data_IF_352557616933
#
_entry.id   IF_352557616933
#
_cell.length_a   1.000
_cell.length_b   1.000
_cell.length_c   1.000
_cell.angle_alpha   90.00
_cell.angle_beta   90.00
_cell.angle_gamma   90.00
#
_symmetry.space_group_name_H-M   'P 1'
#
loop_
_entity.id
_entity.type
_entity.pdbx_description
1 polymer ?
#
# COMPACT_ATOMS: atom_id res chain seq x y z
N UNK A 1 -17.20 23.26 0.38
CA UNK A 1 -15.80 22.09 0.00
C UNK A 1 -16.57 21.09 1.40
N UNK A 2 -17.00 19.94 1.13
CA UNK A 2 -17.18 19.06 1.93
C UNK A 2 -16.15 18.35 2.25
N UNK A 3 -15.68 18.26 3.25
CA UNK A 3 -14.88 17.33 4.03
C UNK A 3 -14.86 16.06 3.45
N UNK A 4 -13.58 15.20 3.18
CA UNK A 4 -13.70 13.80 2.79
C UNK A 4 -13.27 12.84 3.62
N UNK A 5 -14.51 12.62 4.54
CA UNK A 5 -15.11 12.23 5.71
C UNK A 5 -14.34 10.76 5.97
N UNK A 6 -14.22 10.14 4.65
CA UNK A 6 -13.37 8.79 4.15
C UNK A 6 -12.17 8.68 4.93
N UNK A 7 -11.12 9.31 4.69
CA UNK A 7 -10.03 8.91 5.38
C UNK A 7 -10.16 9.63 6.78
N UNK A 8 -10.62 10.57 7.43
CA UNK A 8 -10.67 10.61 8.74
C UNK A 8 -11.32 8.92 9.44
N UNK A 9 -12.25 8.34 8.98
CA UNK A 9 -13.23 7.30 9.30
C UNK A 9 -12.19 6.00 9.09
N UNK A 10 -11.57 6.08 7.99
CA UNK A 10 -10.46 5.11 8.12
C UNK A 10 -9.31 5.12 8.64
N UNK A 11 -8.47 6.40 9.07
CA UNK A 11 -7.61 6.44 9.84
C UNK A 11 -8.05 5.76 11.59
N UNK A 12 -9.67 6.26 11.58
CA UNK A 12 -10.06 6.07 13.17
C UNK A 12 -10.41 4.33 13.27
N UNK A 13 -10.93 3.84 12.12
CA UNK A 13 -11.21 1.99 11.93
C UNK A 13 -9.48 1.33 12.26
N UNK A 14 -8.62 2.12 11.65
CA UNK A 14 -7.07 1.25 12.41
C UNK A 14 -6.42 1.87 13.49
N UNK A 15 -6.87 3.05 13.99
CA UNK A 15 -6.10 3.04 15.12
C UNK A 15 -7.18 2.42 16.11
N UNK A 16 -8.66 2.11 16.09
CA UNK A 16 -9.01 0.91 16.74
C UNK A 16 -8.57 -0.51 16.61
N UNK A 17 -8.54 -0.53 15.55
CA UNK A 17 -8.15 -2.10 14.99
C UNK A 17 -6.44 -2.39 15.44
N UNK A 18 -5.47 -1.49 15.32
CA UNK A 18 -4.06 -1.56 15.87
C UNK A 18 -4.40 -1.96 17.59
N UNK A 19 -5.17 -0.75 18.28
CA UNK A 19 -5.28 -0.84 19.36
C UNK A 19 -5.80 -2.42 19.67
N UNK A 20 -6.88 -3.03 19.42
CA UNK A 20 -7.13 -4.21 19.81
C UNK A 20 -6.27 -5.31 18.99
N UNK A 21 -5.39 -4.94 17.86
CA UNK A 21 -4.32 -6.11 17.71
C UNK A 21 -3.18 -5.89 18.62
N UNK A 22 -2.81 -5.35 19.15
CA UNK A 22 -1.84 -5.17 20.50
C UNK A 22 -2.35 -5.39 22.00
N UNK A 23 -3.55 -5.79 21.54
CA UNK A 23 -3.94 -6.27 22.97
C UNK A 23 -4.24 -7.49 22.69
N UNK A 24 -4.86 -7.89 21.96
CA UNK A 24 -4.89 -9.60 21.58
C UNK A 24 -3.48 -10.26 21.68
N UNK A 25 -2.89 -9.84 21.20
CA UNK A 25 -1.10 -10.12 20.82
C UNK A 25 -0.57 -10.37 22.13
N UNK A 26 -0.72 -9.15 23.20
CA UNK A 26 -0.14 -9.12 24.68
C UNK A 26 -1.23 -10.78 25.30
N UNK A 27 -2.21 -10.70 25.23
CA UNK A 27 -2.94 -12.12 25.77
C UNK A 27 -2.89 -12.97 25.30
N UNK A 28 -2.67 -13.23 24.28
CA UNK A 28 -2.68 -14.81 23.70
C UNK A 28 -1.47 -15.45 22.90
N UNK A 29 -0.44 -14.61 22.73
CA UNK A 29 0.40 -15.08 20.99
C UNK A 29 1.11 -15.64 20.71
N UNK A 30 1.98 -16.52 21.86
CA UNK A 30 3.38 -16.72 21.91
C UNK A 30 3.21 -18.63 21.34
N UNK A 31 1.84 -18.77 22.02
CA UNK A 31 2.14 -20.86 21.81
C UNK A 31 1.82 -21.23 20.39
N UNK A 32 0.43 -20.64 20.03
CA UNK A 32 -0.10 -20.52 18.93
C UNK A 32 0.60 -20.24 17.01
N UNK A 33 1.63 -19.22 17.64
CA UNK A 33 2.34 -18.33 16.72
C UNK A 33 3.17 -19.22 15.67
N UNK A 34 4.11 -19.56 17.05
CA UNK A 34 5.70 -19.78 16.50
C UNK A 34 5.21 -21.16 14.99
N UNK A 35 4.73 -22.24 15.31
CA UNK A 35 4.77 -22.96 14.26
C UNK A 35 5.42 -22.16 12.83
N UNK A 36 4.80 -21.25 12.23
CA UNK A 36 4.58 -20.54 11.03
C UNK A 36 5.96 -19.54 10.60
N UNK A 37 6.29 -19.61 12.08
CA UNK A 37 8.02 -18.66 11.86
C UNK A 37 9.42 -19.39 12.18
N UNK A 38 9.99 -19.83 11.14
CA UNK A 38 11.19 -20.65 11.03
C UNK A 38 12.26 -19.73 11.76
N UNK A 39 11.96 -18.24 11.64
CA UNK A 39 13.55 -17.51 11.93
C UNK A 39 13.43 -17.22 13.58
N UNK A 40 12.15 -17.59 13.88
CA UNK A 40 12.44 -17.51 15.68
C UNK A 40 13.22 -18.30 16.62
N UNK A 41 13.69 -17.95 17.07
CA UNK A 41 14.74 -19.02 17.88
C UNK A 41 14.33 -17.97 19.46
N UNK A 42 14.02 -18.97 20.45
CA UNK A 42 13.62 -18.19 21.98
C UNK A 42 12.03 -17.97 22.00
N UNK A 43 11.60 -17.16 23.40
CA UNK A 43 10.89 -16.46 23.76
C UNK A 43 10.56 -14.96 22.95
N UNK A 44 9.36 -14.88 22.02
CA UNK A 44 9.73 -13.51 21.78
C UNK A 44 8.11 -12.76 21.82
N UNK A 45 7.79 -11.40 22.70
CA UNK A 45 6.65 -10.92 22.73
C UNK A 45 6.29 -9.98 22.24
N UNK A 46 4.74 -10.12 21.62
CA UNK A 46 3.65 -9.60 20.81
C UNK A 46 3.54 -10.01 19.31
N UNK A 47 3.17 -10.73 19.20
CA UNK A 47 2.76 -11.25 17.95
C UNK A 47 1.59 -11.68 17.38
N UNK A 48 0.97 -11.35 16.11
CA UNK A 48 0.15 -11.04 15.53
C UNK A 48 0.03 -10.64 13.93
N UNK A 49 0.01 -11.78 13.06
CA UNK A 49 -0.12 -11.18 11.60
C UNK A 49 -1.77 -11.07 11.01
N UNK A 50 -1.52 -9.80 10.56
CA UNK A 50 -3.19 -9.95 9.77
C UNK A 50 -2.28 -9.22 8.36
N UNK A 51 -1.80 -10.48 7.53
CA UNK A 51 -1.71 -10.14 6.01
C UNK A 51 -3.10 -9.83 5.69
N UNK A 52 -4.24 -10.77 5.82
CA UNK A 52 -5.71 -10.39 5.40
C UNK A 52 -5.80 -9.21 4.77
N UNK A 53 -5.75 -8.21 5.84
CA UNK A 53 -6.36 -6.97 6.32
C UNK A 53 -4.96 -6.10 4.84
N UNK A 54 -4.09 -6.06 4.95
CA UNK A 54 -3.05 -6.06 4.21
C UNK A 54 -3.43 -6.49 2.75
N UNK A 55 -3.44 -7.06 2.36
CA UNK A 55 -3.41 -8.01 1.14
C UNK A 55 -4.70 -7.40 0.34
N UNK A 56 -6.11 -7.10 1.74
CA UNK A 56 -7.49 -6.29 1.19
C UNK A 56 -6.76 -5.36 0.69
N UNK A 57 -6.44 -4.42 1.48
CA UNK A 57 -5.77 -2.77 0.76
C UNK A 57 -5.01 -2.68 -0.62
N UNK A 58 -4.13 -3.35 -0.43
CA UNK A 58 -3.24 -3.49 -1.30
C UNK A 58 -4.19 -4.13 -2.74
N UNK A 59 -5.39 -4.90 -2.40
CA UNK A 59 -5.77 -5.88 -3.61
C UNK A 59 -6.84 -4.39 -4.05
N UNK A 60 -7.48 -3.58 -3.27
CA UNK A 60 -8.55 -2.43 -3.39
C UNK A 60 -7.45 -1.55 -4.16
N UNK A 61 -6.19 -0.86 -3.69
CA UNK A 61 -5.52 -0.05 -4.11
C UNK A 61 -5.34 -0.81 -5.85
N UNK A 62 -5.21 -1.72 -6.28
CA UNK A 62 -5.21 -2.47 -7.76
C UNK A 62 -6.70 -2.21 -8.63
N UNK A 63 -7.31 -2.52 -7.79
CA UNK A 63 -8.86 -2.24 -8.23
C UNK A 63 -8.86 -0.96 -8.43
N UNK A 64 -9.03 0.05 -7.98
CA UNK A 64 -9.19 1.21 -7.68
C UNK A 64 -7.87 2.29 -8.96
N UNK A 65 -7.14 1.82 -9.27
CA UNK A 65 -6.38 1.82 -10.38
C UNK A 65 -6.51 1.64 -11.39
N UNK A 66 -7.60 0.35 -11.73
CA UNK A 66 -8.34 -0.34 -12.85
C UNK A 66 -9.47 0.79 -13.10
N UNK A 67 -10.27 0.92 -12.05
CA UNK A 67 -11.18 1.44 -12.30
C UNK A 67 -10.65 3.28 -12.90
N UNK A 68 -9.44 3.86 -12.68
CA UNK A 68 -8.96 4.97 -13.02
C UNK A 68 -8.58 4.43 -14.74
N UNK A 69 -8.23 3.59 -14.96
CA UNK A 69 -7.31 2.92 -16.38
C UNK A 69 -8.86 2.76 -17.45
N UNK A 70 -10.08 2.39 -16.91
CA UNK A 70 -10.99 2.61 -17.47
C UNK A 70 -11.51 3.80 -17.95
N UNK A 71 -11.46 4.19 -17.47
CA UNK A 71 -11.55 6.13 -18.35
C UNK A 71 -10.78 6.89 -19.03
N UNK A 72 -9.81 6.22 -19.07
CA UNK A 72 -8.89 6.57 -20.56
C UNK A 72 -9.46 5.92 -21.38
N UNK A 73 -9.86 6.48 -22.48
CA UNK A 73 -10.69 6.52 -24.11
C UNK A 73 -9.21 6.90 -25.45
N UNK A 74 -8.79 7.80 -25.13
CA UNK A 74 -7.58 7.89 -25.95
C UNK A 74 -6.37 7.15 -26.37
N UNK A 75 -5.94 6.79 -27.24
CA UNK A 75 -4.49 6.35 -27.30
C UNK A 75 -3.52 7.53 -27.32
N UNK A 76 -3.87 8.91 -27.29
CA UNK A 76 -2.56 9.86 -26.75
C UNK A 76 -2.56 10.14 -25.06
N UNK A 77 -2.88 9.01 -24.44
CA UNK A 77 -2.63 8.98 -23.02
C UNK A 77 -1.29 7.53 -22.43
N UNK A 78 -0.93 7.35 -23.83
CA UNK A 78 -0.21 6.10 -23.21
C UNK A 78 0.66 6.33 -21.67
N UNK A 79 1.22 7.33 -21.72
CA UNK A 79 2.40 7.58 -20.43
C UNK A 79 1.30 7.41 -19.12
N UNK A 80 0.13 7.95 -19.15
CA UNK A 80 -0.40 7.49 -18.16
C UNK A 80 -1.40 5.85 -18.06
N UNK A 81 -1.70 5.56 -19.39
CA UNK A 81 -2.00 3.78 -19.26
C UNK A 81 -0.83 3.19 -18.58
N UNK A 82 0.57 3.67 -19.05
CA UNK A 82 1.47 2.93 -18.72
C UNK A 82 1.45 2.77 -16.99
N UNK A 83 1.28 3.91 -16.67
CA UNK A 83 1.29 4.26 -15.36
C UNK A 83 0.24 3.25 -14.49
N UNK A 84 -0.83 3.25 -14.99
CA UNK A 84 -2.20 2.68 -14.28
C UNK A 84 -1.75 0.77 -14.10
N UNK A 85 -1.27 0.41 -15.10
CA UNK A 85 -0.77 -0.68 -15.40
C UNK A 85 0.40 -0.74 -14.68
N UNK A 86 1.13 -0.27 -14.91
CA UNK A 86 2.39 -0.89 -13.30
C UNK A 86 2.19 -0.80 -12.16
N UNK A 87 1.25 0.06 -11.83
CA UNK A 87 0.28 0.23 -10.14
C UNK A 87 -0.42 -0.93 -10.15
N UNK A 88 -1.09 -1.36 -10.94
CA UNK A 88 -2.06 -2.37 -11.08
C UNK A 88 -1.09 -3.92 -10.71
N UNK A 89 -0.20 -4.08 -11.76
CA UNK A 89 0.70 -5.53 -11.54
C UNK A 89 1.40 -5.27 -9.95
N UNK A 90 2.31 -4.30 -10.00
CA UNK A 90 2.62 -3.90 -8.85
C UNK A 90 1.57 -4.38 -7.01
N UNK A 91 0.86 -3.82 -7.57
CA UNK A 91 0.04 -3.90 -5.88
C UNK A 91 -0.85 -5.21 -5.81
N UNK A 92 -1.10 -5.98 -7.09
CA UNK A 92 -1.36 -7.56 -7.26
C UNK A 92 -0.58 -8.35 -7.24
N UNK A 93 0.65 -8.10 -7.46
CA UNK A 93 2.03 -8.68 -6.79
C UNK A 93 2.14 -8.77 -5.48
N UNK A 94 2.45 -7.19 -5.35
CA UNK A 94 2.39 -7.33 -3.44
C UNK A 94 1.09 -8.18 -2.74
N UNK A 95 0.19 -7.81 -3.17
CA UNK A 95 -1.25 -8.54 -2.39
C UNK A 95 -1.19 -10.38 -2.10
N UNK A 96 -0.69 -10.68 -3.60
CA UNK A 96 -0.48 -12.22 -3.57
C UNK A 96 0.68 -12.46 -2.68
N UNK A 97 1.71 -11.70 -2.78
CA UNK A 97 3.14 -12.17 -1.85
C UNK A 97 2.64 -11.98 -0.25
N UNK A 98 1.77 -10.70 0.16
CA UNK A 98 1.34 -11.06 1.38
C UNK A 98 0.91 -12.08 1.90
N UNK A 99 -0.26 -12.42 0.84
CA UNK A 99 -1.17 -13.45 1.73
C UNK A 99 -0.16 -14.78 1.35
N UNK A 100 0.65 -15.21 0.45
CA UNK A 100 0.90 -16.63 0.36
C UNK A 100 2.21 -16.49 0.55
N UNK A 101 3.35 -15.51 0.73
CA UNK A 101 4.51 -15.63 1.03
C UNK A 101 5.25 -16.23 -0.48
N UNK A 102 5.34 -15.84 -1.22
CA UNK A 102 5.46 -15.94 -2.65
C UNK A 102 7.06 -16.30 -2.83
N UNK A 103 7.76 -15.39 -2.20
CA UNK A 103 8.93 -15.32 -2.02
C UNK A 103 9.99 -16.20 -0.76
N UNK A 104 8.95 -16.62 -0.18
CA UNK A 104 9.48 -17.77 0.65
C UNK A 104 9.72 -19.54 0.12
N UNK A 105 8.50 -19.54 -0.99
CA UNK A 105 8.34 -20.56 -1.36
C UNK A 105 9.02 -20.98 -3.19
N UNK A 106 9.35 -20.30 -3.48
CA UNK A 106 10.41 -20.10 -4.70
C UNK A 106 11.74 -19.89 -4.31
N UNK A 107 12.66 -21.05 -4.74
CA UNK A 107 14.01 -21.27 -4.44
C UNK A 107 15.27 -19.87 -4.71
N UNK A 108 14.99 -19.56 -6.04
CA UNK A 108 15.17 -18.52 -6.51
C UNK A 108 14.97 -16.86 -6.01
N UNK A 109 13.51 -16.94 -6.11
CA UNK A 109 13.09 -15.50 -4.63
C UNK A 109 14.04 -15.51 -3.74
N UNK A 110 13.67 -16.54 -3.32
CA UNK A 110 13.93 -16.49 -1.48
C UNK A 110 15.46 -16.08 -1.41
N UNK A 111 16.66 -16.52 -2.58
CA UNK A 111 18.11 -16.25 -2.61
C UNK A 111 18.06 -14.81 -2.16
N UNK A 112 17.49 -14.06 -3.21
CA UNK A 112 17.12 -12.10 -3.19
C UNK A 112 16.13 -11.81 -2.44
N UNK A 113 15.40 -12.50 -1.34
CA UNK A 113 14.02 -12.04 -0.98
C UNK A 113 14.22 -10.90 -0.34
N UNK A 114 15.27 -10.39 0.18
CA UNK A 114 15.64 -9.24 1.56
C UNK A 114 15.88 -7.61 -0.04
N UNK A 115 16.65 -8.13 -1.03
CA UNK A 115 16.43 -6.95 -2.07
C UNK A 115 15.17 -6.83 -2.96
N UNK A 116 14.05 -8.19 -3.40
CA UNK A 116 13.58 -7.38 -4.31
C UNK A 116 12.37 -6.12 -3.83
N UNK A 117 12.08 -6.39 -2.35
CA UNK A 117 10.75 -5.13 -1.95
C UNK A 117 11.76 -3.92 -2.19
N UNK A 118 13.09 -3.66 -1.64
CA UNK A 118 14.04 -2.49 -1.53
C UNK A 118 14.09 -2.11 -3.90
N UNK A 119 14.36 -3.40 -4.42
CA UNK A 119 14.26 -2.95 -5.86
C UNK A 119 12.78 -2.77 -6.19
N UNK A 120 11.76 -3.56 -6.13
CA UNK A 120 10.14 -2.85 -6.30
C UNK A 120 9.76 -1.37 -5.63
N UNK A 121 10.64 -0.85 -4.40
CA UNK A 121 10.36 0.22 -3.99
C UNK A 121 11.17 1.38 -5.33
N UNK A 122 12.43 1.24 -5.22
CA UNK A 122 13.33 2.07 -6.24
C UNK A 122 12.39 2.07 -8.01
N UNK A 123 11.97 0.71 -8.44
CA UNK A 123 10.82 1.04 -9.41
C UNK A 123 9.64 1.68 -9.43
N UNK A 124 9.45 1.67 -8.15
CA UNK A 124 7.81 2.70 -8.00
C UNK A 124 8.37 3.77 -7.99
N UNK A 125 9.19 4.59 -7.52
CA UNK A 125 9.65 5.94 -7.15
C UNK A 125 9.79 6.33 -8.08
N UNK A 126 10.29 5.53 -9.42
CA UNK A 126 10.89 5.56 -11.16
C UNK A 126 9.58 5.92 -11.83
N UNK A 127 8.47 4.96 -11.70
CA UNK A 127 7.08 4.99 -12.49
C UNK A 127 6.35 6.43 -11.76
N UNK A 128 6.25 6.39 -10.47
CA UNK A 128 5.85 7.55 -10.72
C UNK A 128 6.22 9.38 -10.60
N UNK A 129 7.26 9.16 -10.59
CA UNK A 129 7.75 10.50 -11.15
C UNK A 129 7.58 10.79 -13.13
N UNK A 130 8.56 9.40 -13.59
CA UNK A 130 8.23 9.53 -15.08
C UNK A 130 6.80 9.34 -16.06
N UNK A 131 5.91 8.36 -15.07
CA UNK A 131 4.63 8.25 -16.21
C UNK A 131 3.50 8.88 -15.07
N UNK A 132 3.65 9.25 -13.37
CA UNK A 132 2.33 9.42 -12.91
C UNK A 132 2.21 10.38 -13.10
N UNK A 133 3.59 12.07 -12.96
CA UNK A 133 3.61 13.00 -13.03
C UNK A 133 3.30 13.25 -11.58
N UNK A 134 4.16 12.71 -10.15
CA UNK A 134 3.60 13.43 -9.11
C UNK A 134 3.48 13.97 -8.24
N UNK A 135 5.01 14.96 -8.85
CA UNK A 135 5.10 16.66 -8.99
C UNK A 135 3.98 17.83 -8.90
N UNK A 136 3.17 17.34 -10.27
CA UNK A 136 2.08 18.02 -10.41
C UNK A 136 0.57 17.86 -9.60
N UNK A 137 0.55 16.66 -9.33
CA UNK A 137 -0.48 16.21 -8.28
C UNK A 137 -0.93 17.41 -7.26
N UNK A 138 -2.01 17.29 -6.61
CA UNK A 138 -2.58 17.67 -5.54
C UNK A 138 -2.21 17.27 -4.17
N UNK A 139 -1.61 18.12 -3.63
CA UNK A 139 -1.04 18.08 -1.69
C UNK A 139 -1.91 16.96 -1.24
N UNK A 140 -3.50 16.77 -1.58
CA UNK A 140 -4.11 15.67 -0.73
C UNK A 140 -3.93 14.63 -1.52
N UNK A 141 -3.50 14.27 -2.53
CA UNK A 141 -2.90 13.06 -3.16
C UNK A 141 -1.27 12.51 -3.44
N UNK A 142 -0.65 13.80 -3.04
CA UNK A 142 0.74 13.46 -2.07
C UNK A 142 0.75 12.48 -0.56
N UNK A 143 0.22 13.42 0.21
CA UNK A 143 0.66 13.30 1.31
C UNK A 143 0.44 11.96 1.78
N UNK A 144 -1.16 11.01 1.64
CA UNK A 144 -1.06 9.97 1.92
C UNK A 144 0.09 8.90 0.92
N UNK A 145 0.69 9.03 -0.04
CA UNK A 145 1.40 8.52 -0.43
C UNK A 145 3.07 8.94 0.26
N UNK A 146 2.91 10.24 0.45
CA UNK A 146 4.40 10.16 1.51
C UNK A 146 4.41 9.24 2.71
N UNK A 147 3.09 9.76 3.42
CA UNK A 147 3.32 9.00 4.35
C UNK A 147 3.05 7.29 4.25
N UNK A 148 2.70 6.45 3.54
CA UNK A 148 2.99 4.90 3.07
C UNK A 148 4.50 4.94 2.75
N UNK A 149 5.33 5.71 1.90
CA UNK A 149 6.63 5.58 1.87
C UNK A 149 7.70 5.59 2.97
N UNK A 150 7.13 6.58 4.00
CA UNK A 150 7.52 6.50 5.12
C UNK A 150 7.07 5.42 6.28
N UNK A 151 6.39 4.87 6.20
CA UNK A 151 5.53 3.70 6.99
C UNK A 151 6.62 2.45 5.99
N UNK A 152 6.48 2.58 4.75
CA UNK A 152 7.18 1.45 4.21
C UNK A 152 8.73 1.46 4.63
N UNK A 153 9.53 2.13 4.96
CA UNK A 153 10.55 2.63 5.06
C UNK A 153 11.33 2.19 6.63
N UNK A 154 10.22 2.68 7.14
CA UNK A 154 10.03 1.91 8.83
C UNK A 154 9.25 0.61 9.17
N UNK A 155 8.97 -0.20 7.95
CA UNK A 155 8.77 -1.78 7.90
C UNK A 155 10.00 -2.00 7.35
N UNK A 156 10.65 -2.27 6.37
CA UNK A 156 11.95 -2.42 5.67
C UNK A 156 13.21 -2.59 6.33
N UNK A 157 13.15 -1.23 7.50
CA UNK A 157 13.67 -1.11 8.52
C UNK A 157 13.97 -2.07 9.40
N UNK A 158 12.70 -2.00 10.08
CA UNK A 158 12.76 -3.02 10.89
C UNK A 158 12.91 -4.74 10.81
N UNK A 159 12.37 -5.03 9.31
CA UNK A 159 12.71 -6.44 8.71
C UNK A 159 14.54 -6.81 8.47
N UNK A 160 14.76 -5.86 8.31
CA UNK A 160 16.53 -6.00 8.18
C UNK A 160 17.69 -5.67 9.65
N UNK A 161 17.05 -4.81 9.80
CA UNK A 161 18.31 -4.59 11.30
C UNK A 161 17.20 -5.00 12.48
N UNK A 162 15.87 -5.29 12.46
CA UNK A 162 15.24 -5.63 13.67
C UNK A 162 15.75 -7.40 14.52
N UNK A 163 16.08 -8.34 13.55
CA UNK A 163 16.65 -9.64 13.84
C UNK A 163 18.34 -9.31 14.20
N UNK A 164 18.51 -8.41 13.83
CA UNK A 164 20.02 -7.75 14.61
C UNK A 164 20.38 -7.05 15.85
N UNK A 165 19.16 -6.60 16.24
CA UNK A 165 19.52 -6.10 17.55
C UNK A 165 18.91 -6.75 18.14
N UNK A 166 17.98 -7.79 18.15
CA UNK A 166 16.54 -8.58 19.00
C UNK A 166 15.83 -7.49 19.25
N UNK A 167 15.08 -6.43 18.71
CA UNK A 167 14.33 -5.37 18.82
C UNK A 167 13.24 -6.02 19.36
N UNK A 168 12.79 -5.52 20.91
CA UNK A 168 10.90 -6.17 21.26
C UNK A 168 10.22 -5.96 20.47
N UNK A 169 8.82 -6.22 20.34
CA UNK A 169 7.90 -5.76 19.38
C UNK A 169 8.64 -5.66 18.05
N UNK A 170 9.38 -6.50 17.16
CA UNK A 170 10.03 -6.33 16.16
C UNK A 170 8.81 -6.64 15.05
N UNK A 171 7.92 -7.35 15.27
CA UNK A 171 6.83 -7.97 14.53
C UNK A 171 5.70 -6.94 14.40
N UNK A 172 5.36 -6.47 15.95
CA UNK A 172 4.28 -6.17 15.76
C UNK A 172 4.43 -4.02 15.13
N UNK A 173 5.82 -4.22 15.02
CA UNK A 173 5.74 -2.89 14.42
C UNK A 173 6.18 -3.04 12.89
N UNK A 174 6.89 -4.20 12.62
CA UNK A 174 6.83 -4.52 11.28
C UNK A 174 5.69 -4.67 10.65
N UNK A 175 4.47 -5.25 11.17
CA UNK A 175 3.21 -5.61 11.02
C UNK A 175 2.49 -4.41 10.72
N UNK A 176 2.41 -3.49 12.06
CA UNK A 176 1.56 -2.40 12.04
C UNK A 176 2.25 -1.58 10.80
N UNK A 177 2.97 -0.84 10.58
CA UNK A 177 3.75 -0.33 9.66
C UNK A 177 3.26 -0.61 8.23
N UNK A 178 3.23 -1.77 8.21
CA UNK A 178 2.90 -2.81 6.53
C UNK A 178 1.41 -1.81 6.67
N UNK A 179 -0.07 -2.34 7.58
CA UNK A 179 -0.78 -2.42 7.21
C UNK A 179 -0.94 -0.90 7.25
N UNK A 180 -0.61 0.15 7.86
CA UNK A 180 -0.92 1.35 7.78
C UNK A 180 -0.33 2.05 6.30
N UNK A 181 0.80 1.61 5.99
CA UNK A 181 1.69 1.80 4.20
C UNK A 181 0.29 1.39 3.22
N UNK A 182 -0.30 0.44 3.90
CA UNK A 182 -0.78 -0.23 2.89
C UNK A 182 -2.82 0.50 2.45
N UNK A 183 -3.07 0.90 4.09
CA UNK A 183 -4.13 1.46 3.83
C UNK A 183 -3.86 3.12 3.51
N UNK A 184 -2.57 3.68 3.43
CA UNK A 184 -2.46 4.95 2.84
C UNK A 184 -2.19 4.99 1.53
N UNK A 185 -1.71 4.00 1.00
CA UNK A 185 -1.60 3.51 -0.81
C UNK A 185 -2.72 3.30 -1.06
N UNK A 186 -4.06 2.59 -0.49
CA UNK A 186 -5.30 2.90 -0.59
C UNK A 186 -5.96 4.57 -0.64
N UNK A 187 -5.75 5.05 0.57
CA UNK A 187 -5.88 6.35 -0.01
C UNK A 187 -5.15 7.23 -0.95
N UNK A 188 -4.18 6.93 -1.13
CA UNK A 188 -3.41 7.60 -2.13
C UNK A 188 -4.38 6.85 -3.57
N UNK A 189 -4.28 5.53 -4.26
CA UNK A 189 -5.06 5.41 -5.18
C UNK A 189 -6.53 5.99 -5.04
N UNK A 190 -7.12 6.53 -4.13
CA UNK A 190 -8.55 6.84 -3.93
C UNK A 190 -8.15 7.99 -4.51
N UNK A 191 -7.65 9.12 -3.70
CA UNK A 191 -7.49 10.54 -4.11
C UNK A 191 -7.17 10.70 -5.36
N UNK A 192 -6.28 9.34 -5.84
CA UNK A 192 -5.78 9.83 -7.73
C UNK A 192 -7.22 9.51 -8.03
N UNK A 193 -8.09 8.86 -8.13
CA UNK A 193 -9.40 8.43 -9.01
C UNK A 193 -10.60 9.58 -8.58
N UNK A 194 -10.59 9.97 -7.93
CA UNK A 194 -11.44 11.06 -7.27
C UNK A 194 -11.27 12.50 -8.05
N UNK A 195 -9.98 12.82 -8.25
CA UNK A 195 -9.28 13.87 -9.37
C UNK A 195 -9.79 13.19 -10.65
N UNK A 196 -9.22 12.48 -11.45
CA UNK A 196 -9.45 11.79 -12.96
C UNK A 196 -11.00 12.09 -13.10
N UNK A 197 -11.75 11.74 -11.73
CA UNK A 197 -13.20 11.37 -11.97
C UNK A 197 -13.67 13.45 -12.22
N UNK A 198 -13.29 14.24 -11.31
CA UNK A 198 -13.64 15.83 -11.34
C UNK A 198 -12.92 16.36 -12.57
N UNK A 199 -11.54 15.73 -13.43
CA UNK A 199 -11.07 16.32 -14.41
C UNK A 199 -12.24 15.85 -15.71
N UNK A 200 -13.09 14.74 -15.62
CA UNK A 200 -13.69 14.65 -16.71
C UNK A 200 -15.05 14.87 -16.78
N UNK A 201 -15.97 15.07 -15.32
CA UNK A 201 -16.67 15.73 -15.57
C UNK A 201 -16.71 17.18 -15.73
N UNK A 202 -15.79 18.10 -15.37
CA UNK A 202 -14.89 19.41 -15.60
C UNK A 202 -15.30 19.37 -17.38
N UNK A 203 -14.52 18.48 -18.49
CA UNK A 203 -14.40 18.64 -19.68
C UNK A 203 -15.93 18.20 -20.75
N UNK A 204 -16.74 17.67 -19.68
CA UNK A 204 -17.93 17.16 -19.88
C UNK A 204 -18.82 18.19 -20.20
N UNK A 205 -18.54 19.71 -18.73
CA UNK A 205 -19.68 20.65 -18.69
C UNK A 205 -19.28 21.61 -19.85
N UNK A 206 -17.30 21.83 -19.36
CA UNK A 206 -17.08 23.19 -20.76
C UNK A 206 -17.40 22.65 -22.17
N UNK A 207 -17.52 20.91 -22.16
CA UNK A 207 -18.02 20.96 -24.08
C UNK A 207 -19.91 21.44 -24.40
N UNK A 208 -20.54 21.12 -22.85
CA UNK A 208 -21.71 21.36 -23.03
C UNK A 208 -22.29 22.56 -23.63
N UNK A 209 -21.16 23.82 -22.82
CA UNK A 209 -21.46 25.05 -22.90
C UNK A 209 -20.70 25.45 -24.39
N UNK A 210 -20.13 25.07 -24.80
CA UNK A 210 -19.54 25.48 -26.09
C UNK A 210 -20.49 24.86 -27.51
N UNK A 211 -21.28 23.55 -26.86
CA UNK A 211 -22.17 23.26 -27.84
C UNK A 211 -23.70 24.43 -27.97
N UNK A 212 -23.89 25.37 -27.05
CA UNK A 212 -25.01 26.11 -26.77
C UNK A 212 -24.46 27.48 -26.61
N UNK A 213 -23.31 28.07 -27.33
CA UNK A 213 -22.96 28.78 -27.39
C UNK A 213 -22.78 29.36 -29.10
#
# INVERSE_FOLDING_TARGET
MKKNNIQLFISILLIVYSILLLVTHTLTSEKYVRPFYTDITGEVYGYGVNTSLSAFFLGSTAVVFLLCLAFIKNESQKDEKIFYYSQIILFIYLAIDERFQVHDVDPIIRYHGDMILPMLGLLQIYLLFRYGHMLSKPKKVQLPLIIASALFVVMVFVDIVGPKISLPLRLSIEDLSKTWANAFFFLFSYNVYIEKVRSIMKKQDSNKLLVHA
#
